data_IF_555196798670
#
_entry.id   IF_555196798670
#
_cell.length_a   1.000
_cell.length_b   1.000
_cell.length_c   1.000
_cell.angle_alpha   90.00
_cell.angle_beta   90.00
_cell.angle_gamma   90.00
#
_symmetry.space_group_name_H-M   'P 1'
#
loop_
_entity.id
_entity.type
_entity.pdbx_description
1 polymer ?
#
# COMPACT_ATOMS: atom_id res chain seq x y z
N UNK A 1 8.75 -3.39 34.45
CA UNK A 1 10.43 -3.59 34.63
C UNK A 1 10.80 -4.22 33.63
N UNK A 2 12.12 -3.83 32.54
CA UNK A 2 12.81 -4.26 31.68
C UNK A 2 12.94 -6.18 32.20
N UNK A 3 12.58 -7.35 31.45
CA UNK A 3 13.07 -8.26 31.94
C UNK A 3 14.59 -8.63 32.09
N UNK A 4 15.10 -9.32 33.35
CA UNK A 4 16.36 -9.39 33.73
C UNK A 4 16.97 -10.70 32.69
N UNK A 5 18.37 -9.73 31.94
CA UNK A 5 18.78 -10.83 30.93
C UNK A 5 20.09 -11.68 31.73
N UNK A 6 19.43 -12.97 31.08
CA UNK A 6 20.06 -14.71 31.62
C UNK A 6 21.16 -14.65 30.71
N UNK A 7 21.63 -14.34 30.12
CA UNK A 7 23.47 -14.46 28.75
C UNK A 7 23.91 -13.17 29.41
N UNK A 8 25.28 -13.32 30.01
CA UNK A 8 26.25 -12.60 30.00
C UNK A 8 27.35 -12.33 28.94
N UNK A 9 27.36 -12.83 27.68
CA UNK A 9 28.12 -12.17 26.99
C UNK A 9 28.05 -10.85 26.35
N UNK A 10 28.71 -10.23 26.97
CA UNK A 10 29.00 -8.77 26.01
C UNK A 10 29.07 -9.13 24.82
N UNK A 11 28.41 -7.90 23.42
CA UNK A 11 28.76 -8.06 22.48
C UNK A 11 30.12 -7.41 22.27
N UNK A 12 30.88 -8.54 21.74
CA UNK A 12 32.13 -7.89 21.14
C UNK A 12 32.03 -6.84 19.79
N UNK A 13 33.27 -6.41 19.23
CA UNK A 13 33.31 -5.24 18.18
C UNK A 13 33.09 -6.35 16.90
N UNK A 14 32.20 -5.58 15.62
CA UNK A 14 31.47 -6.14 14.93
C UNK A 14 30.05 -6.98 15.30
N UNK A 15 29.71 -7.26 16.42
CA UNK A 15 28.26 -7.47 16.64
C UNK A 15 27.57 -6.06 16.29
N UNK A 16 27.80 -4.98 16.25
CA UNK A 16 26.75 -3.65 16.24
C UNK A 16 25.73 -3.97 17.33
N UNK A 17 26.43 -4.12 18.59
CA UNK A 17 25.83 -4.88 19.89
C UNK A 17 24.89 -5.11 20.00
N UNK A 18 24.42 -6.21 18.80
CA UNK A 18 22.79 -7.20 18.41
C UNK A 18 23.47 -8.53 19.29
N UNK A 19 22.53 -9.06 19.88
CA UNK A 19 22.06 -10.58 20.08
C UNK A 19 21.03 -11.80 19.72
N UNK A 20 21.47 -12.84 19.73
CA UNK A 20 20.21 -13.53 18.86
C UNK A 20 20.09 -14.14 20.50
N UNK A 21 19.15 -14.24 20.92
CA UNK A 21 18.78 -14.91 22.74
C UNK A 21 18.79 -16.83 21.87
N UNK A 22 18.88 -17.06 22.89
CA UNK A 22 18.26 -18.65 22.84
C UNK A 22 17.11 -18.99 22.27
N UNK A 23 15.94 -17.93 22.23
CA UNK A 23 14.62 -18.53 22.01
C UNK A 23 14.08 -17.92 20.56
N UNK A 24 15.01 -17.24 19.84
CA UNK A 24 15.21 -17.09 18.82
C UNK A 24 15.31 -18.10 18.16
N UNK A 25 17.03 -18.44 18.47
CA UNK A 25 17.77 -19.54 17.77
C UNK A 25 17.03 -20.71 17.67
N UNK A 26 16.29 -20.96 18.29
CA UNK A 26 15.16 -21.99 18.71
C UNK A 26 13.75 -22.41 17.69
N UNK A 27 13.46 -20.95 17.23
CA UNK A 27 12.48 -20.08 16.20
C UNK A 27 13.03 -20.36 14.77
N UNK A 28 14.29 -20.03 14.85
CA UNK A 28 15.34 -19.81 13.35
C UNK A 28 15.62 -21.47 12.65
N UNK A 29 15.85 -22.48 13.83
CA UNK A 29 16.33 -23.96 13.00
C UNK A 29 15.14 -24.18 13.31
N UNK A 30 13.77 -24.25 12.68
CA UNK A 30 12.78 -24.72 12.20
C UNK A 30 13.09 -24.81 10.93
N UNK A 31 12.57 -25.68 9.92
CA UNK A 31 13.28 -25.79 8.61
C UNK A 31 11.95 -25.22 7.95
N UNK A 32 12.16 -24.65 6.74
CA UNK A 32 11.25 -24.26 5.96
C UNK A 32 10.92 -22.93 6.45
N UNK A 33 9.51 -22.14 6.29
CA UNK A 33 9.10 -20.98 6.40
C UNK A 33 8.46 -21.00 7.90
N UNK A 34 8.19 -20.23 8.32
CA UNK A 34 7.72 -20.01 9.87
C UNK A 34 6.44 -19.81 10.12
N UNK A 35 5.21 -20.31 10.13
CA UNK A 35 3.90 -20.09 10.19
C UNK A 35 3.42 -19.53 11.23
N UNK A 36 2.37 -18.79 11.64
CA UNK A 36 1.94 -17.51 12.73
C UNK A 36 1.44 -18.96 14.15
N UNK A 37 1.09 -19.98 13.58
CA UNK A 37 1.16 -20.87 14.29
C UNK A 37 2.66 -22.24 15.12
N UNK A 38 3.29 -21.77 14.50
CA UNK A 38 4.64 -22.35 14.69
C UNK A 38 5.67 -21.41 15.39
N UNK A 39 5.06 -19.90 15.95
CA UNK A 39 5.80 -19.01 16.74
C UNK A 39 6.47 -17.91 15.45
N UNK A 40 6.20 -17.62 14.48
CA UNK A 40 5.92 -17.14 13.57
C UNK A 40 6.26 -15.24 14.05
N UNK A 41 4.97 -15.10 14.71
CA UNK A 41 4.71 -13.77 15.07
C UNK A 41 5.77 -13.93 16.59
N UNK A 42 6.06 -15.14 17.36
CA UNK A 42 7.04 -14.74 18.54
C UNK A 42 8.33 -14.24 17.67
N UNK A 43 8.77 -14.85 17.01
CA UNK A 43 10.57 -14.54 16.49
C UNK A 43 10.00 -12.72 15.56
N UNK A 44 8.56 -12.86 15.63
CA UNK A 44 9.47 -11.18 14.54
C UNK A 44 9.19 -10.11 15.87
N UNK A 45 8.39 -10.60 16.83
CA UNK A 45 8.15 -9.84 18.31
C UNK A 45 10.14 -10.22 19.13
N UNK A 46 10.66 -11.02 18.63
CA UNK A 46 11.98 -11.22 19.81
C UNK A 46 12.78 -10.20 18.39
N UNK A 47 12.84 -10.59 17.42
CA UNK A 47 13.48 -9.99 16.09
C UNK A 47 13.53 -7.90 16.37
N UNK A 48 12.32 -7.74 16.65
CA UNK A 48 11.92 -6.42 16.80
C UNK A 48 13.06 -5.86 17.98
N UNK A 49 12.43 -6.27 19.39
CA UNK A 49 12.89 -5.86 20.32
C UNK A 49 14.17 -5.85 20.75
N UNK A 50 15.07 -6.92 20.13
CA UNK A 50 16.27 -7.13 20.31
C UNK A 50 17.22 -6.33 19.22
N UNK A 51 16.13 -6.13 17.88
CA UNK A 51 16.88 -5.05 17.36
C UNK A 51 17.16 -3.60 17.73
N UNK A 52 16.49 -3.42 19.02
CA UNK A 52 16.25 -2.16 19.18
C UNK A 52 17.70 -1.71 19.73
N UNK A 53 18.29 -2.62 20.27
CA UNK A 53 20.09 -2.93 20.86
C UNK A 53 21.04 -2.36 19.84
N UNK A 54 20.63 -2.15 18.90
CA UNK A 54 21.71 -2.25 17.46
C UNK A 54 22.25 -1.16 17.50
N UNK A 55 23.78 -0.61 17.54
CA UNK A 55 24.74 0.50 18.09
C UNK A 55 25.73 0.25 16.94
N UNK A 56 25.68 1.46 16.10
CA UNK A 56 26.24 1.47 14.98
C UNK A 56 27.96 1.85 15.20
N UNK A 57 28.03 1.69 16.48
CA UNK A 57 29.88 2.20 16.90
C UNK A 57 30.16 0.53 17.46
N UNK A 58 29.46 -0.16 17.58
CA UNK A 58 29.89 -1.47 17.70
C UNK A 58 30.35 -2.66 16.12
N UNK A 59 29.80 -1.71 14.90
CA UNK A 59 30.08 -2.59 13.73
C UNK A 59 31.54 -2.27 13.62
N UNK A 60 31.92 -3.25 12.57
CA UNK A 60 33.49 -3.00 12.49
C UNK A 60 34.01 -1.56 11.33
N UNK A 61 35.32 -1.07 11.12
CA UNK A 61 35.03 0.16 10.44
C UNK A 61 34.69 0.13 9.15
N UNK A 62 34.97 -1.12 8.20
CA UNK A 62 34.42 -1.12 7.29
C UNK A 62 32.82 -0.80 7.32
N UNK A 63 32.07 -1.73 8.11
CA UNK A 63 30.62 -1.48 7.84
C UNK A 63 30.19 -0.34 8.52
N UNK A 64 30.98 0.23 10.09
CA UNK A 64 30.34 1.85 9.92
C UNK A 64 30.16 2.52 8.93
N UNK A 65 31.45 2.14 7.97
CA UNK A 65 31.69 3.35 7.55
C UNK A 65 30.54 3.25 6.03
N UNK A 66 30.38 2.53 5.55
CA UNK A 66 28.81 1.72 5.01
C UNK A 66 27.70 2.44 5.30
N UNK A 67 27.53 2.68 6.79
CA UNK A 67 26.31 2.68 7.53
C UNK A 67 26.84 4.46 7.58
N UNK A 68 27.62 4.87 7.87
CA UNK A 68 26.97 6.43 8.00
C UNK A 68 27.29 7.30 6.11
N UNK A 69 27.49 6.21 5.02
CA UNK A 69 27.32 6.65 3.93
C UNK A 69 28.54 7.40 3.17
N UNK A 70 29.78 6.61 3.82
CA UNK A 70 31.16 7.83 3.86
C UNK A 70 31.75 6.73 2.77
N UNK A 71 31.36 7.25 1.51
CA UNK A 71 31.93 7.19 0.18
C UNK A 71 33.38 6.81 -0.21
N UNK A 72 34.25 8.44 0.44
CA UNK A 72 35.42 7.73 0.08
C UNK A 72 36.15 6.91 1.01
N UNK A 73 35.70 6.78 1.88
CA UNK A 73 36.73 5.89 3.19
C UNK A 73 36.33 4.04 2.48
N UNK A 74 34.90 3.75 1.93
CA UNK A 74 34.61 2.75 1.85
C UNK A 74 35.37 2.39 0.29
N UNK A 75 35.37 3.03 -0.85
CA UNK A 75 36.17 3.05 -1.87
C UNK A 75 37.70 2.91 -1.52
N UNK A 76 38.76 3.42 -0.69
CA UNK A 76 39.81 3.43 -0.50
C UNK A 76 40.46 1.97 0.00
N UNK A 77 39.36 1.61 1.48
CA UNK A 77 39.39 0.19 2.01
C UNK A 77 39.43 -0.68 1.31
N UNK A 78 38.18 -0.80 -0.20
CA UNK A 78 38.04 -1.86 -1.30
C UNK A 78 39.21 -1.89 -1.99
N UNK A 79 39.62 -0.54 -2.58
CA UNK A 79 40.94 -0.55 -3.83
C UNK A 79 42.13 -0.63 -2.87
N UNK A 80 42.26 -0.40 -1.59
CA UNK A 80 43.31 -0.97 -0.88
C UNK A 80 43.64 -2.54 -0.58
N UNK A 81 42.47 -3.25 -0.91
CA UNK A 81 42.35 -4.98 -0.37
C UNK A 81 42.44 -4.29 1.50
N UNK A 82 41.86 -3.86 2.15
CA UNK A 82 41.33 -3.80 3.21
C UNK A 82 39.97 -4.16 3.60
N UNK A 83 39.25 -3.70 3.16
CA UNK A 83 37.96 -4.20 3.25
C UNK A 83 37.54 -6.06 3.40
N UNK A 84 36.76 -6.11 4.04
CA UNK A 84 36.71 -8.00 4.26
C UNK A 84 35.98 -7.95 3.36
N UNK A 85 35.49 -9.41 2.93
CA UNK A 85 34.48 -10.04 1.59
C UNK A 85 33.38 -9.10 1.76
N UNK A 86 33.02 -8.54 0.59
CA UNK A 86 31.96 -8.08 0.01
C UNK A 86 30.78 -9.00 0.30
N UNK A 87 30.86 -10.19 -0.19
CA UNK A 87 29.72 -10.86 0.19
C UNK A 87 29.58 -11.24 1.39
N UNK A 88 30.16 -11.06 2.52
CA UNK A 88 29.99 -11.82 3.85
C UNK A 88 28.59 -10.56 4.29
N UNK A 89 28.99 -10.44 5.88
CA UNK A 89 27.90 -9.87 6.26
C UNK A 89 28.40 -9.86 8.09
N UNK A 90 28.15 -8.70 8.61
CA UNK A 90 27.90 -8.57 10.31
C UNK A 90 27.33 -8.73 10.78
N UNK A 91 27.52 -8.51 12.26
CA UNK A 91 26.69 -8.65 13.55
C UNK A 91 26.15 -10.26 13.44
N UNK A 92 25.54 -10.63 14.64
CA UNK A 92 24.84 -12.04 14.79
C UNK A 92 23.20 -11.93 13.83
N UNK A 93 22.93 -10.97 13.49
CA UNK A 93 21.68 -10.74 12.61
C UNK A 93 22.46 -11.27 10.79
N UNK A 94 23.84 -11.24 11.00
CA UNK A 94 24.19 -11.27 9.25
C UNK A 94 23.78 -10.22 8.63
N UNK A 95 23.55 -9.15 8.73
CA UNK A 95 23.28 -7.85 7.80
C UNK A 95 24.66 -7.95 6.86
N UNK A 96 24.60 -8.07 5.76
CA UNK A 96 25.09 -7.39 4.89
C UNK A 96 25.36 -6.37 4.35
N UNK A 97 26.45 -5.88 3.66
CA UNK A 97 26.89 -4.01 3.41
C UNK A 97 25.42 -3.28 2.65
N UNK A 98 24.73 -3.89 1.59
CA UNK A 98 23.63 -3.45 1.32
C UNK A 98 22.73 -3.06 2.56
N UNK A 99 22.36 -3.89 3.00
CA UNK A 99 21.60 -4.05 4.66
C UNK A 99 22.29 -2.75 5.49
N UNK A 100 23.22 -3.06 5.89
CA UNK A 100 23.51 -1.88 6.72
C UNK A 100 23.80 -0.28 5.86
N UNK A 101 24.25 -0.30 4.63
CA UNK A 101 23.82 1.20 4.15
C UNK A 101 22.83 2.19 4.26
N UNK A 102 21.62 1.00 4.21
CA UNK A 102 20.13 1.13 3.96
C UNK A 102 19.50 1.50 5.40
N UNK A 103 20.23 0.50 6.49
CA UNK A 103 19.92 0.38 7.90
C UNK A 103 20.26 2.23 8.33
N UNK A 104 21.89 2.77 7.80
CA UNK A 104 22.13 3.81 7.78
C UNK A 104 21.48 5.10 7.33
N UNK A 105 21.29 4.61 6.34
CA UNK A 105 20.91 6.24 5.42
C UNK A 105 19.02 6.60 6.36
N UNK A 106 18.57 5.46 6.32
CA UNK A 106 17.27 5.21 7.59
C UNK A 106 17.26 5.80 8.77
N UNK A 107 18.91 6.02 9.39
CA UNK A 107 18.72 6.22 10.89
C UNK A 107 19.63 7.60 11.11
N UNK A 108 20.81 7.67 10.09
CA UNK A 108 21.41 8.99 10.24
C UNK A 108 21.00 10.18 10.03
N UNK A 109 19.77 9.99 8.92
CA UNK A 109 18.82 11.31 8.04
C UNK A 109 17.86 11.51 9.26
N UNK A 110 17.50 10.39 10.62
CA UNK A 110 16.92 10.52 11.67
C UNK A 110 17.34 11.82 12.62
N UNK A 111 18.86 10.96 13.07
CA UNK A 111 19.36 11.76 14.07
C UNK A 111 19.83 13.25 13.21
N UNK A 112 19.74 13.73 12.15
CA UNK A 112 19.69 14.98 11.34
C UNK A 112 18.36 16.09 11.55
N UNK A 113 17.44 15.63 11.65
CA UNK A 113 16.22 15.88 11.75
C UNK A 113 15.76 16.44 13.41
N UNK A 114 16.38 15.27 14.07
CA UNK A 114 15.88 15.95 15.44
C UNK A 114 16.80 16.38 16.35
N UNK A 115 17.75 16.75 15.19
CA UNK A 115 19.00 17.43 16.44
C UNK A 115 18.77 19.42 15.40
N UNK A 116 18.08 19.02 15.21
CA UNK A 116 18.63 20.38 13.90
C UNK A 116 19.82 21.15 13.50
N UNK A 117 20.32 20.35 13.67
CA UNK A 117 21.96 19.98 12.75
C UNK A 117 21.88 19.82 11.38
N UNK A 118 22.10 20.16 10.24
CA UNK A 118 22.65 19.49 9.17
C UNK A 118 23.85 18.47 9.25
N UNK A 119 23.82 17.27 9.02
CA UNK A 119 24.77 16.57 9.00
C UNK A 119 24.82 16.42 7.26
N UNK A 120 24.80 17.38 6.49
CA UNK A 120 25.68 17.67 5.51
C UNK A 120 27.03 17.70 5.32
N UNK A 121 27.51 16.41 5.99
CA UNK A 121 28.79 15.99 5.49
C UNK A 121 29.08 15.74 4.27
N UNK A 122 29.66 16.29 3.33
CA UNK A 122 30.14 16.45 1.71
C UNK A 122 30.27 15.13 1.36
N UNK A 123 30.57 14.08 2.75
CA UNK A 123 30.82 12.70 2.67
C UNK A 123 29.58 11.65 2.72
N UNK A 124 28.75 12.46 3.38
CA UNK A 124 27.81 11.36 3.56
C UNK A 124 27.30 11.40 2.56
N UNK A 125 27.31 9.68 1.45
CA UNK A 125 26.22 9.70 0.26
C UNK A 125 25.80 8.07 0.26
N UNK A 126 24.76 7.89 1.06
CA UNK A 126 24.02 6.63 1.10
C UNK A 126 24.02 5.74 -0.49
N UNK A 127 23.92 6.85 -1.37
CA UNK A 127 23.67 6.58 -2.58
C UNK A 127 24.62 5.97 -3.24
N UNK A 128 25.36 6.83 -3.14
CA UNK A 128 26.79 6.32 -4.04
C UNK A 128 27.67 5.18 -3.20
N UNK A 129 27.50 5.21 -2.09
CA UNK A 129 28.07 3.96 -1.61
C UNK A 129 27.16 2.86 -1.92
N UNK A 130 25.97 2.80 -2.04
CA UNK A 130 25.52 1.56 -2.09
C UNK A 130 25.76 1.12 -4.04
N UNK A 131 25.47 2.20 -4.57
CA UNK A 131 26.14 1.74 -6.17
C UNK A 131 27.54 1.39 -6.46
N UNK A 132 28.30 2.10 -5.65
CA UNK A 132 29.59 1.62 -5.73
C UNK A 132 29.93 0.00 -5.26
N UNK A 133 29.12 -0.20 -3.83
CA UNK A 133 29.03 -1.45 -2.83
C UNK A 133 28.95 -2.62 -4.42
N UNK A 134 27.30 -2.18 -5.07
CA UNK A 134 27.08 -3.10 -6.04
C UNK A 134 27.97 -3.06 -7.11
N UNK A 135 28.79 -2.41 -7.62
CA UNK A 135 29.30 -2.35 -8.62
C UNK A 135 30.61 -3.14 -8.22
N UNK A 136 31.02 -3.40 -6.84
CA UNK A 136 32.05 -4.20 -6.75
C UNK A 136 31.55 -5.51 -6.44
N UNK A 137 30.81 -6.27 -6.74
CA UNK A 137 29.95 -7.40 -6.61
C UNK A 137 29.57 -7.95 -5.33
N UNK A 138 29.34 -6.79 -4.38
CA UNK A 138 28.35 -6.96 -3.13
C UNK A 138 26.54 -7.62 -3.68
N UNK A 139 26.57 -8.54 -3.47
CA UNK A 139 25.17 -9.18 -3.66
C UNK A 139 24.18 -8.53 -2.85
N UNK A 140 22.80 -7.90 -3.84
CA UNK A 140 22.01 -7.09 -3.15
C UNK A 140 21.26 -8.36 -2.13
N UNK A 141 21.05 -9.18 -2.66
CA UNK A 141 19.95 -10.34 -2.02
C UNK A 141 20.21 -10.97 -0.74
N UNK A 142 21.78 -10.63 -0.05
CA UNK A 142 22.24 -11.01 1.04
C UNK A 142 21.18 -10.72 2.31
N UNK A 143 21.08 -12.00 3.03
CA UNK A 143 19.67 -12.20 3.51
C UNK A 143 20.21 -12.20 5.22
N UNK A 144 19.55 -11.53 6.14
CA UNK A 144 19.61 -11.70 7.42
C UNK A 144 19.10 -13.02 8.25
N UNK A 145 19.62 -13.05 9.81
CA UNK A 145 18.75 -14.23 10.29
C UNK A 145 17.27 -14.74 9.96
N UNK A 146 16.49 -13.73 9.49
CA UNK A 146 15.19 -14.05 9.17
C UNK A 146 14.92 -14.08 7.68
N UNK A 147 15.62 -13.63 6.80
CA UNK A 147 15.71 -13.88 5.62
C UNK A 147 15.29 -12.24 4.73
N UNK A 148 15.22 -11.55 5.99
CA UNK A 148 15.02 -10.10 5.57
C UNK A 148 16.27 -9.91 4.21
N UNK A 149 16.39 -9.30 3.14
CA UNK A 149 16.98 -8.86 2.23
C UNK A 149 17.10 -7.18 2.46
N UNK A 150 18.62 -6.48 1.70
CA UNK A 150 18.42 -4.95 1.09
C UNK A 150 16.87 -4.25 1.15
N UNK A 151 16.56 -5.09 -0.26
CA UNK A 151 15.25 -4.83 -0.72
C UNK A 151 14.16 -4.74 0.57
N UNK A 152 14.27 -5.50 1.08
CA UNK A 152 12.86 -5.94 2.47
C UNK A 152 13.22 -4.43 3.41
N UNK A 153 14.68 -4.74 3.97
CA UNK A 153 15.00 -2.84 4.59
C UNK A 153 14.35 -1.93 4.16
N UNK A 154 14.56 -1.63 2.50
CA UNK A 154 14.69 -0.31 2.16
C UNK A 154 12.94 0.10 1.93
N UNK A 155 11.97 -0.90 1.85
CA UNK A 155 10.53 -0.69 1.68
C UNK A 155 9.76 -0.89 2.71
N UNK A 156 9.90 -1.81 3.53
CA UNK A 156 8.74 -2.28 4.95
C UNK A 156 9.15 -1.25 5.79
N UNK A 157 9.82 -0.42 5.75
CA UNK A 157 9.92 0.59 7.19
C UNK A 157 8.97 2.08 6.74
N UNK A 158 8.94 2.55 7.98
CA UNK A 158 8.15 4.33 7.78
C UNK A 158 8.80 5.15 6.96
N UNK A 159 10.20 4.57 7.18
CA UNK A 159 11.12 5.64 6.49
C UNK A 159 11.82 4.87 5.41
N UNK A 160 10.94 4.52 4.69
CA UNK A 160 11.62 4.05 3.06
C UNK A 160 12.07 4.37 2.39
N UNK A 161 13.73 3.87 1.55
CA UNK A 161 14.54 4.50 1.13
C UNK A 161 14.40 4.23 -0.72
N UNK A 162 13.25 5.08 -1.08
CA UNK A 162 12.75 4.62 -2.51
C UNK A 162 13.37 4.94 -3.50
N UNK A 163 14.57 5.57 -3.21
CA UNK A 163 16.06 5.98 -4.47
C UNK A 163 16.88 4.50 -4.26
N UNK A 164 17.09 4.38 -3.09
CA UNK A 164 17.63 3.31 -2.36
C UNK A 164 17.51 1.59 -2.65
N UNK A 165 15.98 1.90 -3.12
CA UNK A 165 15.13 0.51 -3.41
C UNK A 165 15.14 0.43 -4.76
N UNK A 166 15.25 1.32 -5.30
CA UNK A 166 15.63 1.48 -6.95
C UNK A 166 16.34 1.07 -7.43
N UNK A 167 17.74 1.16 -6.44
CA UNK A 167 18.79 1.05 -7.23
C UNK A 167 19.75 -0.75 -7.16
N UNK A 168 18.67 -1.13 -5.62
CA UNK A 168 18.81 -2.53 -5.50
C UNK A 168 18.39 -3.47 -6.85
N UNK A 169 16.79 -2.91 -6.96
CA UNK A 169 16.43 -3.09 -8.23
C UNK A 169 17.10 -3.33 -9.38
N UNK A 170 17.63 -2.16 -9.94
CA UNK A 170 18.37 -2.22 -11.50
C UNK A 170 19.53 -2.84 -11.22
N UNK A 171 20.28 -3.21 -9.82
CA UNK A 171 21.46 -4.18 -10.02
C UNK A 171 20.55 -5.71 -9.55
N UNK A 172 19.69 -5.88 -9.88
CA UNK A 172 19.18 -7.46 -9.81
C UNK A 172 18.64 -8.09 -8.59
N UNK A 173 18.38 -7.04 -7.97
CA UNK A 173 17.32 -7.64 -6.60
C UNK A 173 16.78 -7.98 -6.95
N UNK A 174 15.75 -9.09 -6.34
CA UNK A 174 14.72 -10.32 -6.23
C UNK A 174 13.60 -9.17 -5.63
N UNK A 175 12.78 -8.93 -6.66
CA UNK A 175 11.63 -8.21 -5.67
C UNK A 175 10.51 -8.94 -5.30
N UNK A 176 10.48 -10.53 -5.50
CA UNK A 176 10.00 -11.76 -4.91
C UNK A 176 10.63 -12.29 -4.15
N UNK A 177 11.61 -11.91 -3.44
CA UNK A 177 12.80 -12.67 -2.23
C UNK A 177 11.35 -12.88 -1.19
N UNK A 178 11.55 -14.35 -0.78
CA UNK A 178 10.67 -14.76 0.31
C UNK A 178 11.38 -14.93 1.82
N UNK A 179 11.11 -14.09 2.64
CA UNK A 179 11.96 -13.96 3.99
C UNK A 179 11.27 -15.50 4.91
N UNK A 180 11.49 -15.54 6.30
CA UNK A 180 11.15 -16.72 6.72
C UNK A 180 9.57 -16.77 7.19
N UNK A 181 9.14 -16.12 7.15
CA UNK A 181 7.61 -15.75 7.04
C UNK A 181 7.09 -16.44 5.93
N UNK A 182 7.67 -16.43 4.91
CA UNK A 182 7.01 -16.63 3.44
C UNK A 182 6.59 -15.13 2.40
N UNK A 183 7.10 -14.22 3.26
CA UNK A 183 6.32 -12.73 2.64
C UNK A 183 7.32 -12.51 1.91
N UNK A 184 6.83 -12.09 1.04
CA UNK A 184 7.81 -10.94 -0.27
C UNK A 184 7.87 -9.56 0.34
N UNK A 185 8.84 -8.59 -0.22
CA UNK A 185 8.94 -7.42 0.25
C UNK A 185 7.46 -6.87 0.05
N UNK A 186 6.38 -6.59 -0.64
CA UNK A 186 5.32 -6.31 -0.76
C UNK A 186 4.12 -6.38 0.64
N UNK A 187 4.58 -7.48 1.23
CA UNK A 187 3.53 -7.57 2.40
C UNK A 187 3.78 -6.45 3.58
N UNK A 188 4.94 -6.15 3.78
CA UNK A 188 5.31 -5.37 5.17
C UNK A 188 5.04 -3.74 4.67
N UNK A 189 4.65 -3.16 3.23
CA UNK A 189 4.59 -2.17 2.26
C UNK A 189 2.97 -2.04 2.55
N UNK A 190 2.32 -3.47 2.65
CA UNK A 190 0.88 -3.03 2.75
C UNK A 190 0.75 -2.53 4.16
N UNK A 191 0.63 -3.31 5.27
CA UNK A 191 0.99 -2.98 6.72
C UNK A 191 1.56 -1.20 7.25
N UNK A 192 2.60 -1.09 6.69
CA UNK A 192 2.95 0.31 6.76
C UNK A 192 2.38 1.63 5.91
N UNK A 193 1.46 0.68 4.85
CA UNK A 193 0.72 1.95 3.64
C UNK A 193 2.26 2.60 2.82
N UNK A 194 2.76 2.01 3.04
CA UNK A 194 4.30 2.81 1.56
C UNK A 194 3.82 2.40 0.43
N UNK A 195 2.54 3.27 0.64
CA UNK A 195 2.38 3.65 -1.02
C UNK A 195 3.41 3.74 -2.10
N UNK A 196 4.45 4.79 -2.10
CA UNK A 196 4.87 4.41 -3.06
C UNK A 196 6.42 3.47 -2.78
N UNK A 197 6.39 2.78 -2.08
CA UNK A 197 7.48 1.72 -2.58
C UNK A 197 6.49 0.19 -3.10
N UNK A 198 5.24 -0.16 -2.75
CA UNK A 198 3.89 -0.82 -3.47
C UNK A 198 4.45 -0.18 -4.69
N UNK A 199 4.20 0.83 -5.34
CA UNK A 199 4.34 1.27 -6.68
C UNK A 199 5.76 1.22 -7.04
N UNK A 200 6.96 1.47 -6.43
CA UNK A 200 8.07 1.00 -7.21
C UNK A 200 7.90 -0.78 -6.83
N UNK A 201 8.40 -1.46 -6.25
CA UNK A 201 8.33 -2.89 -6.28
C UNK A 201 7.25 -3.61 -7.48
N UNK A 202 5.74 -2.67 -7.99
CA UNK A 202 4.95 -3.30 -8.49
C UNK A 202 5.57 -2.77 -10.26
N UNK A 203 6.57 -1.76 -10.24
CA UNK A 203 6.90 -1.12 -11.63
C UNK A 203 7.89 -2.45 -11.74
N UNK A 204 8.88 -2.96 -10.89
CA UNK A 204 9.94 -4.02 -11.02
C UNK A 204 9.28 -5.23 -10.83
N UNK A 205 8.03 -5.74 -11.44
CA UNK A 205 6.79 -7.19 -11.41
C UNK A 205 6.57 -7.42 -10.51
N UNK A 206 6.94 -7.13 -9.04
CA UNK A 206 6.29 -7.96 -7.76
C UNK A 206 4.81 -8.42 -7.82
N UNK A 207 5.06 -9.99 -7.44
CA UNK A 207 3.80 -10.86 -7.34
C UNK A 207 2.82 -10.14 -6.65
N UNK A 208 1.72 -10.99 -6.88
CA UNK A 208 0.36 -10.56 -6.03
C UNK A 208 0.34 -12.05 -5.69
N UNK A 209 0.78 -13.25 -6.57
CA UNK A 209 0.31 -14.71 -6.31
C UNK A 209 1.36 -15.44 -5.12
N UNK A 210 2.26 -15.59 -4.79
CA UNK A 210 3.42 -15.44 -3.81
C UNK A 210 2.43 -15.34 -2.69
N UNK A 211 2.18 -16.59 -1.77
CA UNK A 211 1.62 -16.70 -0.42
C UNK A 211 3.02 -17.09 0.35
N UNK A 212 2.55 -16.31 1.78
CA UNK A 212 3.32 -16.34 2.25
C UNK A 212 2.91 -17.84 3.20
N UNK A 213 3.84 -17.86 4.80
CA UNK A 213 3.78 -19.19 5.52
C UNK A 213 2.23 -19.85 5.98
N UNK A 214 1.20 -18.89 6.13
CA UNK A 214 -0.31 -19.12 6.45
C UNK A 214 -0.88 -19.20 4.90
N UNK A 215 -0.48 -19.23 4.13
CA UNK A 215 -1.05 -19.71 2.65
C UNK A 215 -1.90 -18.36 1.87
N UNK A 216 -1.81 -17.40 3.16
CA UNK A 216 -2.07 -15.34 2.37
C UNK A 216 -1.82 -14.96 1.08
N UNK A 217 -2.27 -14.60 0.40
CA UNK A 217 -1.81 -14.09 -0.91
C UNK A 217 -1.50 -12.59 -1.14
N UNK A 218 -0.84 -11.66 -1.16
CA UNK A 218 -0.88 -10.39 -1.64
C UNK A 218 -2.12 -10.14 -2.06
N UNK A 219 -2.61 -10.50 -2.89
CA UNK A 219 -3.99 -9.54 -3.52
C UNK A 219 -5.10 -9.71 -2.78
N UNK A 220 -4.98 -10.82 -1.55
CA UNK A 220 -5.68 -10.77 -0.78
C UNK A 220 -5.58 -10.15 0.35
N UNK A 221 -4.44 -9.68 0.88
CA UNK A 221 -3.83 -9.08 2.26
C UNK A 221 -4.02 -7.24 1.67
N UNK A 222 -3.81 -6.87 0.73
CA UNK A 222 -3.77 -5.77 0.57
C UNK A 222 -5.10 -4.88 0.96
N UNK A 223 -6.26 -5.89 0.39
CA UNK A 223 -7.68 -5.07 0.22
C UNK A 223 -8.42 -4.95 1.67
N UNK A 224 -7.21 -5.82 2.54
CA UNK A 224 -7.66 -5.57 4.26
C UNK A 224 -6.43 -4.24 5.24
N UNK A 225 -5.67 -3.70 4.54
CA UNK A 225 -4.43 -2.37 4.62
C UNK A 225 -4.92 -1.33 4.34
N UNK A 226 -6.16 -1.21 3.61
CA UNK A 226 -6.69 0.23 3.34
C UNK A 226 -6.80 0.64 2.19
N UNK A 227 -7.44 1.65 1.50
CA UNK A 227 -7.73 1.95 0.55
C UNK A 227 -6.81 2.51 -0.52
N UNK A 228 -6.42 3.37 0.19
CA UNK A 228 -5.09 4.04 -0.53
C UNK A 228 -3.74 2.66 -1.06
N UNK A 229 -3.68 1.93 -0.36
CA UNK A 229 -2.76 0.33 -0.58
C UNK A 229 -3.77 0.00 -1.48
N UNK A 230 -4.89 -0.25 -1.61
CA UNK A 230 -5.62 -1.34 -2.88
C UNK A 230 -5.38 -0.81 -3.94
N UNK A 231 -6.01 1.05 -4.03
CA UNK A 231 -5.76 1.95 -5.03
C UNK A 231 -4.36 1.74 -5.64
N UNK A 232 -3.60 1.78 -4.56
CA UNK A 232 -2.09 1.50 -5.75
C UNK A 232 -1.90 0.07 -6.34
N UNK A 233 -2.47 -1.04 -5.74
CA UNK A 233 -2.03 -2.30 -5.87
C UNK A 233 -3.12 -2.60 -7.59
N UNK A 234 -4.44 -2.16 -7.44
CA UNK A 234 -5.40 -2.10 -8.63
C UNK A 234 -4.85 -1.47 -9.47
N UNK A 235 -4.17 -0.26 -9.38
CA UNK A 235 -3.86 0.67 -10.77
C UNK A 235 -2.56 -0.54 -11.40
N UNK A 236 -1.93 -0.85 -10.84
CA UNK A 236 -0.93 -1.91 -11.54
C UNK A 236 -1.72 -3.23 -12.01
N UNK A 237 -2.74 -3.75 -11.01
CA UNK A 237 -3.70 -4.96 -11.62
C UNK A 237 -4.20 -4.37 -13.17
N UNK A 238 -4.11 -3.23 -13.26
CA UNK A 238 -5.25 -2.94 -14.38
C UNK A 238 -4.29 -3.00 -15.40
N UNK A 239 -2.91 -1.84 -15.05
CA UNK A 239 -2.00 -1.74 -16.09
C UNK A 239 -1.04 -3.07 -16.54
N UNK A 240 -1.43 -3.84 -15.69
CA UNK A 240 -0.65 -5.34 -16.46
C UNK A 240 -1.82 -5.96 -17.24
N UNK A 241 -3.19 -6.14 -17.39
CA UNK A 241 -3.92 -5.95 -18.15
C UNK A 241 -4.53 -5.36 -18.83
N UNK A 242 -3.90 -4.45 -18.92
CA UNK A 242 -3.93 -3.24 -20.28
C UNK A 242 -4.60 -2.67 -20.27
N UNK A 243 -6.10 -2.52 -19.18
CA UNK A 243 -7.43 -1.79 -18.90
C UNK A 243 -7.00 -0.43 -18.29
N UNK A 244 -7.27 0.46 -19.72
CA UNK A 244 -7.29 1.71 -18.93
C UNK A 244 -8.71 2.64 -18.44
N UNK A 245 -8.87 2.09 -17.06
CA UNK A 245 -10.47 2.63 -16.66
C UNK A 245 -10.33 4.04 -16.40
N UNK A 246 -11.28 4.16 -16.52
CA UNK A 246 -12.08 5.71 -16.76
C UNK A 246 -11.72 6.41 -15.02
N UNK A 247 -11.42 7.51 -15.19
CA UNK A 247 -10.60 8.58 -13.49
C UNK A 247 -9.86 7.76 -13.12
N UNK A 248 -8.77 6.56 -13.53
CA UNK A 248 -7.71 6.38 -13.26
C UNK A 248 -6.09 7.59 -13.26
N UNK A 249 -6.82 8.25 -13.42
CA UNK A 249 -5.58 9.66 -13.35
C UNK A 249 -6.66 11.12 -12.97
N UNK A 250 -5.48 11.51 -12.41
CA UNK A 250 -6.28 13.34 -11.71
C UNK A 250 -5.79 14.01 -12.81
N UNK A 251 -6.10 13.88 -14.65
CA UNK A 251 -5.29 14.61 -14.96
C UNK A 251 -6.16 14.88 -16.31
N UNK A 252 -6.54 16.06 -17.00
CA UNK A 252 -7.06 16.47 -18.07
C UNK A 252 -7.09 15.53 -19.35
N UNK A 253 -8.23 15.28 -20.06
CA UNK A 253 -8.34 13.79 -20.81
C UNK A 253 -8.05 14.27 -22.33
N UNK A 254 -7.66 15.66 -22.41
CA UNK A 254 -6.97 16.14 -24.00
C UNK A 254 -5.79 16.90 -23.67
N UNK A 255 -5.21 17.62 -22.88
CA UNK A 255 -3.98 17.92 -22.05
C UNK A 255 -2.71 17.56 -21.62
N UNK A 256 -3.67 16.19 -20.60
CA UNK A 256 -2.82 15.50 -19.97
C UNK A 256 -2.20 16.47 -18.41
N UNK A 257 -2.71 17.84 -18.02
CA UNK A 257 -2.82 18.08 -17.36
C UNK A 257 -3.25 18.31 -16.16
N UNK A 258 -2.32 18.12 -14.94
CA UNK A 258 -2.49 17.55 -13.71
C UNK A 258 -2.64 18.60 -12.63
N UNK A 259 -3.20 18.61 -11.89
CA UNK A 259 -3.38 19.74 -10.51
C UNK A 259 -3.60 20.96 -10.58
N UNK A 260 -5.21 20.68 -11.73
CA UNK A 260 -6.40 21.88 -11.70
C UNK A 260 -7.46 21.42 -11.90
N UNK A 261 -8.45 22.38 -11.95
CA UNK A 261 -10.09 22.37 -11.42
C UNK A 261 -10.25 21.27 -12.48
N UNK A 262 -10.63 20.41 -12.65
CA UNK A 262 -11.41 19.45 -13.74
C UNK A 262 -12.90 19.26 -13.98
N UNK A 263 -13.63 19.56 -14.96
CA UNK A 263 -15.06 19.33 -15.16
C UNK A 263 -15.09 18.25 -15.87
N UNK A 264 -16.03 17.13 -15.68
CA UNK A 264 -16.45 15.76 -16.23
C UNK A 264 -17.59 16.03 -17.69
N UNK A 265 -17.25 15.14 -18.26
CA UNK A 265 -18.07 15.52 -19.42
C UNK A 265 -19.25 15.18 -19.17
N UNK A 266 -20.28 16.15 -19.55
CA UNK A 266 -21.71 15.61 -18.84
C UNK A 266 -22.66 14.73 -19.79
N UNK A 267 -22.09 14.26 -20.44
CA UNK A 267 -23.35 12.99 -21.21
C UNK A 267 -22.88 11.64 -19.94
N UNK A 268 -21.33 11.10 -20.19
CA UNK A 268 -20.83 10.35 -19.80
C UNK A 268 -20.30 10.14 -17.75
N UNK A 269 -19.93 11.53 -17.08
CA UNK A 269 -19.64 11.34 -16.48
C UNK A 269 -18.13 10.78 -16.23
N UNK A 270 -17.07 10.24 -17.20
CA UNK A 270 -16.25 9.40 -16.70
C UNK A 270 -15.26 9.70 -17.82
N UNK A 271 -14.81 10.97 -18.05
CA UNK A 271 -14.13 11.91 -18.92
C UNK A 271 -13.56 13.04 -18.25
N UNK A 272 -12.35 14.09 -18.09
CA UNK A 272 -12.40 15.51 -17.29
C UNK A 272 -11.64 15.97 -18.17
N UNK A 273 -12.12 17.35 -18.49
CA UNK A 273 -11.34 18.26 -18.74
C UNK A 273 -10.98 19.74 -17.92
N UNK A 274 -10.20 20.50 -18.11
CA UNK A 274 -9.62 21.56 -17.40
C UNK A 274 -10.18 22.81 -18.13
N UNK A 275 -10.85 22.97 -19.23
CA UNK A 275 -11.57 23.80 -19.75
C UNK A 275 -12.44 23.28 -21.00
N UNK A 276 -13.16 24.21 -21.55
CA UNK A 276 -14.52 23.78 -22.72
C UNK A 276 -13.65 23.67 -24.12
N UNK A 277 -12.46 24.21 -24.16
CA UNK A 277 -12.06 23.86 -25.16
C UNK A 277 -10.86 22.81 -25.42
N UNK A 278 -10.65 22.36 -24.37
CA UNK A 278 -9.87 21.03 -24.05
C UNK A 278 -11.33 19.68 -24.50
N UNK A 279 -12.50 20.07 -24.03
CA UNK A 279 -12.92 18.88 -23.97
C UNK A 279 -13.55 19.18 -25.65
N UNK A 280 -13.73 20.05 -26.37
CA UNK A 280 -13.77 20.37 -27.67
C UNK A 280 -12.72 19.63 -28.74
N UNK A 281 -11.54 19.93 -28.45
CA UNK A 281 -10.47 19.27 -28.94
C UNK A 281 -10.13 18.01 -28.93
N UNK A 282 -10.47 17.28 -27.78
CA UNK A 282 -10.93 15.83 -27.67
C UNK A 282 -12.21 15.63 -28.01
N UNK A 283 -13.14 15.89 -28.28
CA UNK A 283 -14.69 15.45 -28.69
C UNK A 283 -14.85 14.77 -29.47
N UNK A 284 -13.60 15.10 -30.70
CA UNK A 284 -13.64 14.29 -31.98
C UNK A 284 -13.48 12.89 -32.01
N UNK A 285 -12.49 12.43 -31.31
CA UNK A 285 -11.97 11.02 -30.56
C UNK A 285 -13.11 10.81 -29.10
N UNK A 286 -13.22 11.10 -28.29
CA UNK A 286 -13.83 10.46 -27.39
C UNK A 286 -15.74 10.52 -27.50
N UNK A 287 -16.08 11.08 -28.34
CA UNK A 287 -17.46 11.12 -29.04
C UNK A 287 -17.24 9.49 -29.73
N UNK A 288 -16.65 8.89 -29.76
CA UNK A 288 -16.84 7.21 -30.15
C UNK A 288 -16.78 6.28 -29.05
N UNK A 289 -16.07 6.65 -27.63
CA UNK A 289 -15.99 5.82 -26.52
C UNK A 289 -16.74 6.45 -25.58
N UNK A 290 -17.53 7.53 -25.50
CA UNK A 290 -18.31 8.05 -25.02
C UNK A 290 -19.81 7.01 -24.40
N UNK A 291 -19.62 6.96 -23.06
CA UNK A 291 -20.63 6.21 -22.57
C UNK A 291 -21.71 6.63 -21.83
N UNK A 292 -22.98 7.63 -22.44
CA UNK A 292 -24.03 8.10 -22.09
C UNK A 292 -24.71 7.12 -20.95
N UNK A 293 -25.44 8.25 -20.34
CA UNK A 293 -26.60 7.03 -19.25
C UNK A 293 -27.46 6.71 -20.25
N UNK A 294 -28.04 5.36 -20.46
CA UNK A 294 -28.92 5.03 -21.27
C UNK A 294 -29.94 3.94 -19.99
N UNK A 295 -30.76 3.12 -20.55
CA UNK A 295 -31.53 2.35 -19.59
C UNK A 295 -30.79 1.03 -19.45
N UNK A 296 -29.99 0.90 -21.19
CA UNK A 296 -29.27 -0.41 -20.68
C UNK A 296 -27.84 -0.62 -19.81
N UNK A 297 -27.35 0.33 -19.34
CA UNK A 297 -26.36 0.55 -18.76
C UNK A 297 -26.34 1.22 -17.30
N UNK A 298 -27.65 1.40 -16.87
CA UNK A 298 -28.04 2.25 -15.39
C UNK A 298 -28.69 1.29 -15.00
N UNK A 299 -28.92 1.48 -13.31
CA UNK A 299 -30.03 1.24 -12.73
C UNK A 299 -30.47 2.11 -11.99
N UNK A 300 -31.81 2.36 -11.88
CA UNK A 300 -32.77 3.27 -10.70
C UNK A 300 -32.78 2.68 -9.32
N UNK A 301 -31.93 3.15 -8.17
CA UNK A 301 -32.13 2.38 -6.99
C UNK A 301 -33.00 3.51 -6.23
N UNK A 302 -33.82 3.33 -5.10
CA UNK A 302 -34.27 3.69 -4.20
C UNK A 302 -33.50 4.15 -2.80
N UNK A 303 -32.78 4.89 -2.72
CA UNK A 303 -32.25 5.58 -1.83
C UNK A 303 -33.16 5.54 0.04
N UNK A 304 -32.84 4.84 1.01
CA UNK A 304 -33.06 4.65 2.36
C UNK A 304 -31.86 5.05 2.89
N UNK A 305 -32.93 6.19 4.14
CA UNK A 305 -31.57 6.93 4.97
C UNK A 305 -31.90 6.30 6.86
N UNK A 306 -31.41 6.19 7.43
CA UNK A 306 -32.05 5.85 8.70
C UNK A 306 -30.62 6.19 9.82
N UNK A 307 -30.98 7.40 10.70
CA UNK A 307 -30.72 8.07 11.59
C UNK A 307 -30.00 6.74 12.57
N UNK A 308 -28.92 6.58 13.23
CA UNK A 308 -28.02 5.33 14.02
C UNK A 308 -27.02 4.80 13.88
N UNK A 309 -26.70 4.13 12.36
CA UNK A 309 -25.75 3.00 12.13
C UNK A 309 -24.08 3.97 12.34
N UNK A 310 -23.19 3.51 13.02
CA UNK A 310 -22.10 4.06 12.80
C UNK A 310 -21.34 3.10 11.76
N UNK A 311 -20.58 3.30 11.03
CA UNK A 311 -19.96 2.33 9.90
C UNK A 311 -18.25 1.89 10.22
N UNK A 312 -18.05 1.44 10.63
CA UNK A 312 -16.48 0.75 10.76
C UNK A 312 -16.01 0.66 9.67
N UNK A 313 -14.70 0.84 9.04
CA UNK A 313 -14.14 0.00 8.09
C UNK A 313 -13.68 -1.07 8.16
N UNK A 314 -13.57 -2.40 7.68
CA UNK A 314 -12.80 -2.84 7.34
C UNK A 314 -11.65 -3.13 7.64
N UNK A 315 -11.05 -2.35 6.90
CA UNK A 315 -9.71 -1.80 7.62
C UNK A 315 -9.34 -1.20 8.75
N UNK A 316 -9.68 -0.19 8.93
CA UNK A 316 -9.71 0.50 10.06
C UNK A 316 -9.74 -1.04 11.86
N UNK A 317 -10.06 -1.57 11.33
CA UNK A 317 -10.70 -2.70 12.26
C UNK A 317 -9.60 -3.60 12.65
N UNK A 318 -9.14 -4.13 10.95
CA UNK A 318 -7.92 -4.86 11.09
C UNK A 318 -6.73 -4.38 11.49
N UNK A 319 -6.29 -3.10 10.70
CA UNK A 319 -5.09 -2.50 11.49
C UNK A 319 -5.39 -2.38 12.73
N UNK A 320 -6.39 -1.88 13.48
CA UNK A 320 -6.79 -1.99 15.03
C UNK A 320 -6.17 -3.31 15.58
N UNK A 321 -6.85 -4.22 14.66
CA UNK A 321 -6.45 -5.51 15.19
C UNK A 321 -5.08 -5.88 15.32
N UNK A 322 -3.74 -5.85 14.67
CA UNK A 322 -2.73 -5.63 13.74
C UNK A 322 -1.90 -4.71 14.64
N UNK A 323 -2.40 -3.60 15.20
CA UNK A 323 -1.95 -2.47 16.52
C UNK A 323 -1.18 -1.69 15.37
N UNK A 324 -1.95 -1.88 14.41
CA UNK A 324 -1.32 -0.71 13.40
C UNK A 324 -2.04 0.70 13.45
N UNK A 325 -1.15 1.51 13.58
CA UNK A 325 -1.84 2.94 14.08
C UNK A 325 -2.65 3.24 12.41
N UNK A 326 -3.45 4.03 13.19
CA UNK A 326 -4.50 4.71 11.89
C UNK A 326 -4.61 5.94 12.04
N UNK A 327 -4.88 6.91 11.23
CA UNK A 327 -5.41 8.32 11.33
C UNK A 327 -6.73 8.35 11.92
N UNK A 328 -6.95 9.31 12.88
CA UNK A 328 -8.39 9.66 13.31
C UNK A 328 -9.02 9.63 12.22
N UNK A 329 -10.49 8.79 12.36
CA UNK A 329 -11.48 9.10 11.39
C UNK A 329 -12.42 10.23 11.64
N UNK A 330 -12.67 11.49 10.51
CA UNK A 330 -13.72 12.29 10.90
C UNK A 330 -14.75 11.72 11.51
N UNK A 331 -15.44 12.51 12.06
CA UNK A 331 -16.99 11.84 12.77
C UNK A 331 -17.53 11.63 11.86
N UNK A 332 -17.81 12.58 10.71
CA UNK A 332 -18.82 12.79 9.64
C UNK A 332 -18.16 11.50 8.56
N UNK A 333 -17.22 10.80 8.62
CA UNK A 333 -17.09 9.39 7.64
C UNK A 333 -17.59 8.08 8.39
N UNK A 334 -18.15 8.25 9.91
CA UNK A 334 -18.33 7.64 9.88
C UNK A 334 -20.21 7.41 10.34
N UNK A 335 -20.60 8.31 9.96
CA UNK A 335 -21.99 8.25 9.37
C UNK A 335 -22.41 7.66 8.40
N UNK A 336 -23.59 6.52 8.60
CA UNK A 336 -23.96 5.00 7.86
C UNK A 336 -24.49 5.99 6.56
N UNK A 337 -25.23 7.49 6.89
CA UNK A 337 -26.09 8.02 6.07
C UNK A 337 -26.14 9.71 6.39
N UNK A 338 -26.66 10.43 5.13
CA UNK A 338 -26.86 11.38 4.88
C UNK A 338 -27.85 11.55 3.70
N UNK A 339 -28.87 12.05 4.29
CA UNK A 339 -30.11 12.54 3.16
C UNK A 339 -29.61 13.83 2.60
N UNK A 340 -29.91 14.02 1.11
CA UNK A 340 -29.48 15.60 0.81
C UNK A 340 -30.87 16.29 1.38
N UNK A 341 -30.70 17.89 1.18
CA UNK A 341 -31.80 18.56 1.43
C UNK A 341 -32.62 18.91 0.06
N UNK A 342 -33.95 18.65 0.27
CA UNK A 342 -34.97 19.18 -0.68
C UNK A 342 -34.47 20.11 -1.76
N UNK A 343 -34.01 21.11 -1.12
CA UNK A 343 -33.26 22.42 -1.88
C UNK A 343 -32.28 22.11 -2.75
N UNK A 344 -31.93 21.05 -2.65
CA UNK A 344 -30.32 20.66 -3.16
C UNK A 344 -30.82 20.24 -5.06
N UNK A 345 -31.65 19.73 -4.98
CA UNK A 345 -32.76 19.11 -6.04
C UNK A 345 -33.31 20.31 -7.58
N UNK A 346 -32.98 20.57 -8.49
CA UNK A 346 -33.34 21.21 -9.55
C UNK A 346 -34.54 20.14 -10.27
N UNK A 347 -35.91 20.61 -10.87
CA UNK A 347 -36.49 20.20 -11.37
C UNK A 347 -36.10 19.56 -13.16
N UNK A 348 -34.71 20.20 -13.69
CA UNK A 348 -34.32 20.14 -14.97
C UNK A 348 -33.01 19.45 -14.75
N UNK A 349 -32.02 19.61 -13.47
CA UNK A 349 -31.12 19.14 -13.90
C UNK A 349 -30.76 18.17 -12.60
N UNK A 350 -30.20 16.54 -12.95
CA UNK A 350 -29.82 16.02 -11.77
C UNK A 350 -28.67 15.74 -11.21
N UNK A 351 -28.31 15.47 -10.06
CA UNK A 351 -27.20 16.06 -9.55
C UNK A 351 -26.33 14.97 -9.65
N UNK A 352 -25.00 15.24 -10.42
CA UNK A 352 -23.86 14.14 -10.91
C UNK A 352 -23.30 13.91 -9.65
N UNK A 353 -22.82 12.64 -9.26
CA UNK A 353 -22.01 12.44 -8.39
C UNK A 353 -21.08 10.91 -8.81
N UNK A 354 -19.52 11.46 -8.50
CA UNK A 354 -19.30 9.82 -8.25
C UNK A 354 -19.63 9.10 -6.60
N UNK A 355 -19.99 7.87 -6.58
CA UNK A 355 -20.18 7.26 -5.53
C UNK A 355 -19.43 5.90 -5.53
N UNK A 356 -19.13 5.56 -4.30
CA UNK A 356 -18.91 4.00 -4.04
C UNK A 356 -20.38 3.14 -3.58
N UNK A 357 -20.37 2.33 -3.88
CA UNK A 357 -21.30 1.02 -3.50
C UNK A 357 -20.38 -0.15 -2.94
N UNK A 358 -20.91 -0.20 -1.57
CA UNK A 358 -20.18 -1.44 -0.79
C UNK A 358 -21.26 -2.50 -0.51
N UNK A 359 -21.62 -3.36 -1.33
CA UNK A 359 -22.21 -5.13 -1.18
C UNK A 359 -21.96 -5.28 0.48
N UNK A 360 -22.79 -6.46 0.38
CA UNK A 360 -22.58 -7.12 1.59
C UNK A 360 -20.97 -8.61 1.72
N UNK A 361 -20.56 -8.28 2.63
CA UNK A 361 -19.20 -9.07 2.08
C UNK A 361 -18.80 -9.75 3.63
N UNK A 362 -18.09 -11.11 3.39
CA UNK A 362 -18.00 -11.85 4.41
C UNK A 362 -16.84 -11.92 4.95
N UNK A 363 -15.68 -11.27 5.73
CA UNK A 363 -14.25 -11.26 6.05
C UNK A 363 -13.31 -12.59 5.55
N UNK A 364 -14.05 -13.63 5.76
CA UNK A 364 -13.59 -14.79 6.36
C UNK A 364 -13.74 -16.37 5.48
N UNK A 365 -14.74 -16.18 4.39
CA UNK A 365 -13.89 -16.74 3.17
C UNK A 365 -15.40 -17.70 2.89
N UNK A 366 -15.17 -18.12 1.59
CA UNK A 366 -16.65 -19.02 0.51
C UNK A 366 -18.00 -19.26 1.46
N UNK A 367 -18.95 -18.05 0.46
CA UNK A 367 -20.40 -17.95 0.21
C UNK A 367 -20.64 -16.71 -0.26
N UNK A 368 -21.28 -16.50 -1.21
CA UNK A 368 -22.36 -14.89 -1.78
C UNK A 368 -23.06 -15.39 -0.05
N UNK A 369 -22.49 -13.95 0.13
CA UNK A 369 -23.50 -13.66 1.16
C UNK A 369 -25.13 -13.50 1.00
N UNK A 370 -25.83 -15.01 1.44
CA UNK A 370 -27.05 -15.02 1.50
C UNK A 370 -28.08 -14.08 2.28
N UNK A 371 -27.46 -13.22 3.00
CA UNK A 371 -27.95 -11.56 3.56
C UNK A 371 -28.17 -10.92 2.47
N UNK A 372 -29.76 -10.58 2.68
CA UNK A 372 -30.79 -9.38 2.15
C UNK A 372 -30.16 -7.75 2.32
N UNK A 373 -28.66 -8.20 3.22
CA UNK A 373 -28.85 -7.11 3.96
C UNK A 373 -28.35 -5.67 2.59
N UNK A 374 -28.55 -4.08 2.95
CA UNK A 374 -29.14 -3.27 2.18
C UNK A 374 -26.86 -2.92 1.51
N UNK A 375 -27.15 -2.38 0.55
CA UNK A 375 -26.48 -2.01 0.17
C UNK A 375 -25.46 -0.75 0.78
N UNK A 376 -24.39 0.06 0.88
CA UNK A 376 -24.04 0.85 1.34
C UNK A 376 -23.56 1.96 0.11
N UNK A 377 -24.21 2.75 0.16
CA UNK A 377 -24.05 3.61 -1.51
C UNK A 377 -23.74 5.25 -0.24
N UNK A 378 -22.22 6.00 -0.74
CA UNK A 378 -22.03 7.10 -0.76
C UNK A 378 -21.13 7.96 -1.82
N UNK A 379 -20.56 9.32 -1.44
CA UNK A 379 -19.92 9.61 -2.44
C UNK A 379 -18.82 10.19 -1.20
N UNK A 380 -17.59 10.95 -1.61
CA UNK A 380 -15.85 11.15 -1.25
C UNK A 380 -16.16 11.90 -0.11
N UNK A 381 -16.77 13.55 -0.33
CA UNK A 381 -17.11 14.14 0.91
C UNK A 381 -18.42 13.75 1.53
N UNK A 382 -19.07 12.29 1.86
CA UNK A 382 -20.14 12.26 2.80
C UNK A 382 -20.91 13.11 2.77
N UNK A 383 -21.06 14.27 2.01
CA UNK A 383 -22.26 14.87 1.89
C UNK A 383 -23.27 14.15 1.45
N UNK A 384 -23.43 12.93 0.51
CA UNK A 384 -24.29 11.97 0.04
C UNK A 384 -24.08 10.45 1.00
N UNK A 385 -25.21 9.96 1.55
CA UNK A 385 -24.86 8.69 2.52
C UNK A 385 -26.09 7.74 2.24
N UNK A 386 -26.54 6.74 2.01
CA UNK A 386 -27.65 6.02 1.83
C UNK A 386 -27.54 5.00 1.85
N UNK A 387 -28.42 3.75 2.10
CA UNK A 387 -28.88 2.21 1.96
C UNK A 387 -29.59 1.67 0.94
N UNK A 388 -29.40 0.90 0.03
CA UNK A 388 -30.18 0.66 -0.98
C UNK A 388 -30.81 -0.80 0.19
N UNK A 389 -32.47 -0.78 -0.37
CA UNK A 389 -32.80 -2.30 0.44
C UNK A 389 -33.09 -2.86 -1.30
N UNK A 390 -32.80 -4.66 -0.46
CA UNK A 390 -33.58 -5.51 -1.78
C UNK A 390 -34.85 -5.39 -2.12
N UNK A 391 -35.46 -5.35 -1.63
CA UNK A 391 -36.80 -5.31 -1.51
C UNK A 391 -37.83 -3.81 -2.44
N UNK A 392 -37.02 -3.21 -2.57
CA UNK A 392 -37.41 -1.96 -3.07
C UNK A 392 -37.35 -1.77 -4.69
N UNK A 393 -36.53 -2.61 -5.21
CA UNK A 393 -35.97 -2.93 -6.42
C UNK A 393 -35.02 -4.41 -6.94
N UNK A 394 -35.81 -5.34 -6.90
CA UNK A 394 -34.76 -6.53 -6.85
C UNK A 394 -33.78 -6.70 -7.66
N UNK A 395 -34.26 -6.21 -9.12
CA UNK A 395 -33.34 -6.76 -10.23
C UNK A 395 -32.26 -5.41 -10.42
N UNK A 396 -33.08 -4.20 -9.18
CA UNK A 396 -31.32 -3.45 -9.99
C UNK A 396 -30.60 -3.79 -8.78
N UNK A 397 -30.92 -4.23 -7.74
CA UNK A 397 -29.99 -4.28 -6.03
C UNK A 397 -29.04 -5.67 -7.10
N UNK A 398 -29.45 -6.55 -7.35
CA UNK A 398 -29.02 -8.05 -7.93
C UNK A 398 -28.06 -7.65 -9.10
N UNK A 399 -28.28 -6.86 -9.93
CA UNK A 399 -27.19 -6.45 -10.91
C UNK A 399 -26.02 -5.26 -10.42
N UNK A 400 -26.35 -4.56 -9.50
CA UNK A 400 -25.79 -3.68 -8.97
C UNK A 400 -24.72 -5.13 -8.28
N UNK A 401 -24.89 -5.97 -7.06
CA UNK A 401 -24.47 -6.74 -6.62
C UNK A 401 -23.19 -7.45 -7.74
N UNK A 402 -23.56 -8.02 -8.70
CA UNK A 402 -23.05 -8.81 -9.34
C UNK A 402 -22.34 -7.92 -10.53
N UNK A 403 -21.94 -6.64 -10.78
CA UNK A 403 -21.08 -5.86 -11.50
C UNK A 403 -20.49 -5.62 -10.49
N UNK A 404 -20.49 -5.37 -8.98
CA UNK A 404 -18.97 -5.20 -7.90
C UNK A 404 -18.95 -6.51 -7.95
N UNK A 405 -19.15 -7.62 -7.64
CA UNK A 405 -18.57 -8.84 -7.29
C UNK A 405 -17.65 -9.36 -8.65
N UNK A 406 -18.17 -9.20 -9.85
CA UNK A 406 -17.44 -9.65 -11.03
C UNK A 406 -16.08 -8.15 -11.07
N UNK A 407 -16.74 -7.02 -11.21
CA UNK A 407 -15.29 -5.88 -11.54
C UNK A 407 -15.18 -5.03 -10.51
N UNK A 408 -15.58 -5.17 -9.54
CA UNK A 408 -15.37 -4.62 -8.04
C UNK A 408 -14.05 -4.95 -7.35
N UNK A 409 -13.76 -4.48 -6.53
CA UNK A 409 -12.10 -4.28 -5.48
C UNK A 409 -12.67 -5.44 -4.70
N UNK A 410 -11.93 -6.68 -4.81
CA UNK A 410 -12.07 -8.05 -4.01
C UNK A 410 -13.76 -8.37 -4.03
N UNK A 411 -14.90 -8.03 -4.62
CA UNK A 411 -15.42 -8.62 -4.92
C UNK A 411 -16.40 -7.51 -3.93
N UNK A 412 -16.22 -7.08 -3.32
CA UNK A 412 -16.87 -6.28 -2.06
C UNK A 412 -17.54 -4.98 -2.21
N UNK A 413 -16.72 -3.99 -3.12
CA UNK A 413 -17.13 -2.74 -3.43
C UNK A 413 -16.35 -1.86 -4.85
N UNK A 414 -16.74 -1.26 -5.19
CA UNK A 414 -17.04 -0.45 -6.66
C UNK A 414 -17.37 1.07 -6.56
N UNK A 415 -16.92 1.53 -7.73
CA UNK A 415 -16.83 3.19 -7.82
C UNK A 415 -17.68 3.35 -9.35
N UNK A 416 -18.43 4.12 -9.38
CA UNK A 416 -19.43 4.52 -10.23
C UNK A 416 -19.58 5.65 -10.56
N UNK A 417 -20.48 6.61 -11.69
CA UNK A 417 -20.74 7.56 -11.89
C UNK A 417 -22.18 7.50 -11.60
N UNK A 418 -22.95 8.20 -11.09
CA UNK A 418 -24.45 8.39 -10.71
C UNK A 418 -24.75 9.23 -10.92
N UNK A 419 -26.31 9.64 -10.99
CA UNK A 419 -27.04 11.09 -11.50
C UNK A 419 -28.31 10.40 -9.80
N UNK A 420 -28.18 11.50 -9.09
CA UNK A 420 -29.39 11.62 -7.98
C UNK A 420 -30.14 12.79 -8.61
N UNK A 421 -31.34 12.07 -9.16
CA UNK A 421 -32.64 13.01 -9.84
C UNK A 421 -33.64 13.56 -8.53
N UNK A 422 -33.80 12.65 -7.34
CA UNK A 422 -34.49 13.50 -5.99
C UNK A 422 -33.83 12.32 -5.14
N UNK A 423 -34.26 12.74 -4.25
CA UNK A 423 -34.15 12.37 -2.34
C UNK A 423 -34.11 10.74 -2.71
N UNK A 424 -35.10 10.37 -3.52
CA UNK A 424 -35.60 8.63 -3.44
C UNK A 424 -35.39 8.12 -4.88
N UNK A 425 -34.75 8.65 -5.66
CA UNK A 425 -34.29 8.14 -7.44
C UNK A 425 -32.55 8.37 -7.53
N UNK A 426 -31.51 7.78 -7.29
CA UNK A 426 -30.80 7.51 -7.75
C UNK A 426 -30.04 6.11 -8.83
N UNK A 427 -30.11 6.81 -9.94
CA UNK A 427 -29.13 6.09 -11.18
C UNK A 427 -27.96 5.90 -11.27
N UNK A 428 -27.54 5.07 -11.40
CA UNK A 428 -26.13 4.36 -11.27
C UNK A 428 -26.03 4.05 -12.55
N UNK A 429 -24.88 4.12 -13.41
CA UNK A 429 -24.19 3.72 -14.19
C UNK A 429 -23.03 2.17 -14.07
N UNK A 430 -23.85 1.33 -14.21
CA UNK A 430 -23.17 -0.19 -13.76
C UNK A 430 -22.57 -0.70 -14.92
N UNK A 431 -22.94 -0.18 -16.21
CA UNK A 431 -22.32 -0.73 -17.51
C UNK A 431 -20.85 0.13 -17.59
N UNK A 432 -20.43 0.81 -16.69
CA UNK A 432 -19.04 1.53 -16.56
C UNK A 432 -18.62 1.26 -15.14
N UNK A 433 -17.45 0.31 -14.57
CA UNK A 433 -16.71 0.53 -13.40
C UNK A 433 -15.60 1.40 -13.25
N UNK A 434 -15.77 2.47 -12.46
CA UNK A 434 -14.93 3.77 -12.23
C UNK A 434 -13.46 2.81 -11.76
N UNK A 435 -12.30 4.13 -12.01
CA UNK A 435 -11.26 3.24 -11.30
C UNK A 435 -11.06 3.21 -9.62
N UNK A 436 -10.62 2.89 -8.86
CA UNK A 436 -10.48 2.88 -7.48
C UNK A 436 -10.04 4.31 -7.23
N UNK A 437 -11.20 4.86 -6.36
CA UNK A 437 -10.97 6.45 -5.90
C UNK A 437 -11.18 6.24 -4.55
N UNK A 438 -9.81 7.31 -3.85
CA UNK A 438 -9.45 7.47 -2.42
C UNK A 438 -10.45 7.94 -1.67
N UNK A 439 -11.65 7.68 -1.37
CA UNK A 439 -12.52 7.92 -1.10
C UNK A 439 -12.57 7.25 0.90
#
# INVERSE_FOLDING_TARGET
MPPQRVDGSQPGPGSGGLTVSQEMQRLLDRPGYLKSSQGGQKLRELYVDESANFNARKLNQFAFYCYVGCLPEVKRMVEAGIAPDLTGTETPYKFGYATITISGAQRVELLSRTSGRPVQSETNNPKGTLEYLLSRGTPPDVQDIVGYTALHHATMNANAKIDLARILLENGANVNHQNKYGEVPLFGCFQTNQTASIDLLMEFGASLEIPEADGILPRHFHLRCGPRVSATVDKWVRKRAGEEAALAEKKCNSCGKEGVSLKQCGKCHSARYCSVECQRSHWRTHKKTCKPFTEENTVTLKPFYHAGAQIMSTSDTIRNLMGIPTDPVPPKNKRADRAPSESTFSPSQPKSLIIKVQVPYSPLGSGAPTSTAPLMVYNKKRDFACMIRMGDNPDGYRRVCQVVRDQGIGGAKAYFAAELKSRNELVVKVGEVLATQPF
#
